data_IF_229668270829
#
_entry.id   IF_229668270829
#
_cell.length_a   1.000
_cell.length_b   1.000
_cell.length_c   1.000
_cell.angle_alpha   90.00
_cell.angle_beta   90.00
_cell.angle_gamma   90.00
#
_symmetry.space_group_name_H-M   'P 1'
#
loop_
_entity.id
_entity.type
_entity.pdbx_description
1 polymer ?
#
# COMPACT_ATOMS: atom_id res chain seq x y z
N UNK A 1 -11.85 21.88 49.19
CA UNK A 1 -11.87 21.92 47.63
C UNK A 1 -10.71 21.12 47.02
N UNK A 2 -11.11 20.05 46.37
CA UNK A 2 -9.86 18.97 45.70
C UNK A 2 -9.13 20.09 44.20
N UNK A 3 -8.01 19.63 44.27
CA UNK A 3 -7.26 20.47 42.46
C UNK A 3 -8.36 20.05 41.42
N UNK A 4 -8.40 20.66 40.65
CA UNK A 4 -8.45 19.87 39.20
C UNK A 4 -7.72 19.45 38.59
N UNK A 5 -8.58 18.24 38.46
CA UNK A 5 -8.27 17.13 37.29
C UNK A 5 -8.05 17.56 36.08
N UNK A 6 -7.14 17.93 35.76
CA UNK A 6 -6.90 18.01 34.17
C UNK A 6 -5.83 16.90 33.86
N UNK A 7 -7.38 16.00 33.48
CA UNK A 7 -7.12 15.28 32.51
C UNK A 7 -6.17 15.11 31.14
N UNK A 8 -4.70 15.52 31.26
CA UNK A 8 -3.89 15.55 29.81
C UNK A 8 -4.10 13.87 29.11
N UNK A 9 -4.91 14.32 28.74
CA UNK A 9 -5.22 13.31 27.28
C UNK A 9 -3.56 13.68 26.56
N UNK A 10 -2.60 12.75 27.01
CA UNK A 10 -1.06 12.63 26.10
C UNK A 10 -1.91 12.02 24.63
N UNK A 11 -2.15 13.35 23.96
CA UNK A 11 -2.43 12.85 22.74
C UNK A 11 -1.16 12.11 22.29
N UNK A 12 -1.58 10.95 21.57
CA UNK A 12 -0.37 9.92 21.27
C UNK A 12 0.06 10.65 19.55
N UNK A 13 1.03 11.00 19.55
CA UNK A 13 1.23 11.65 18.00
C UNK A 13 2.25 10.82 17.56
N UNK A 14 1.21 10.37 16.23
CA UNK A 14 1.48 9.02 14.97
C UNK A 14 1.85 10.04 14.28
N UNK A 15 3.21 9.48 13.85
CA UNK A 15 3.11 9.80 12.35
C UNK A 15 4.14 8.78 11.57
N UNK A 16 3.16 8.82 10.25
CA UNK A 16 3.43 7.66 9.39
C UNK A 16 3.93 8.73 7.85
N UNK A 17 4.53 8.04 6.97
CA UNK A 17 4.96 8.73 6.09
C UNK A 17 6.13 7.39 4.88
N UNK A 18 5.97 8.01 3.89
CA UNK A 18 6.72 7.35 2.97
C UNK A 18 8.53 7.34 3.19
N UNK A 19 9.07 6.81 3.44
CA UNK A 19 10.60 6.90 3.48
C UNK A 19 10.97 6.72 2.04
N UNK A 20 10.76 5.49 1.42
CA UNK A 20 11.50 5.26 0.20
C UNK A 20 10.66 4.81 -0.66
N UNK A 21 10.12 6.07 -1.45
CA UNK A 21 9.43 6.29 -2.85
C UNK A 21 9.49 4.97 -3.81
N UNK A 22 8.28 4.48 -4.52
CA UNK A 22 8.58 3.52 -5.46
C UNK A 22 9.34 4.41 -6.33
N UNK A 23 10.33 3.38 -7.58
CA UNK A 23 10.52 4.00 -8.66
C UNK A 23 9.68 4.27 -9.92
N UNK A 24 9.18 5.45 -10.44
CA UNK A 24 8.70 6.39 -10.79
C UNK A 24 7.89 5.49 -12.05
N UNK A 25 8.76 4.59 -12.86
CA UNK A 25 8.82 3.94 -14.46
C UNK A 25 8.74 2.49 -13.71
N UNK A 26 7.47 1.82 -13.46
CA UNK A 26 7.87 0.13 -13.26
C UNK A 26 6.67 -0.53 -14.15
N UNK A 27 7.42 -1.93 -14.79
CA UNK A 27 6.41 -2.80 -15.79
C UNK A 27 5.60 -3.60 -15.29
N UNK A 28 4.61 -3.35 -14.71
CA UNK A 28 3.45 -4.28 -14.61
C UNK A 28 3.47 -5.68 -15.40
N UNK A 29 3.26 -6.48 -15.17
CA UNK A 29 3.46 -7.76 -15.15
C UNK A 29 1.79 -8.55 -15.88
N UNK A 30 1.88 -9.40 -16.54
CA UNK A 30 0.47 -10.09 -16.20
C UNK A 30 0.88 -11.26 -15.68
N UNK A 31 -0.24 -12.23 -15.17
CA UNK A 31 -0.51 -13.56 -14.58
C UNK A 31 0.44 -14.47 -15.24
N UNK A 32 -0.23 -14.50 -16.44
CA UNK A 32 0.62 -15.23 -17.25
C UNK A 32 2.02 -15.59 -17.59
N UNK A 33 2.71 -14.20 -17.23
CA UNK A 33 3.99 -13.71 -17.72
C UNK A 33 5.09 -14.72 -16.82
N UNK A 34 6.26 -15.15 -17.06
CA UNK A 34 6.47 -16.63 -16.14
C UNK A 34 7.78 -15.50 -14.79
N UNK A 35 8.15 -14.41 -15.75
CA UNK A 35 8.93 -13.37 -15.03
C UNK A 35 7.90 -12.60 -13.94
N UNK A 36 8.56 -12.17 -12.73
CA UNK A 36 8.19 -10.78 -11.90
C UNK A 36 9.10 -9.84 -12.00
N UNK A 37 8.42 -8.45 -12.41
CA UNK A 37 9.04 -7.31 -12.20
C UNK A 37 8.98 -7.06 -10.43
N UNK A 38 10.50 -7.04 -9.95
CA UNK A 38 10.49 -6.42 -8.38
C UNK A 38 10.11 -4.93 -8.37
N UNK A 39 9.57 -4.57 -7.52
CA UNK A 39 9.53 -3.17 -6.88
C UNK A 39 10.71 -3.10 -5.88
N UNK A 40 11.25 -1.82 -6.79
CA UNK A 40 12.29 -1.17 -6.23
C UNK A 40 12.00 0.36 -6.01
N UNK A 41 12.74 0.90 -5.03
CA UNK A 41 12.44 2.36 -4.33
C UNK A 41 13.69 3.05 -5.69
N UNK A 42 12.86 4.59 -5.71
CA UNK A 42 13.44 5.25 -6.43
C UNK A 42 15.02 5.82 -6.23
N UNK A 43 15.04 5.93 -5.13
CA UNK A 43 16.33 6.00 -4.54
C UNK A 43 17.19 5.77 -5.51
N UNK A 44 18.54 6.56 -6.03
CA UNK A 44 19.36 5.75 -6.75
C UNK A 44 21.17 5.56 -6.33
N UNK A 45 20.85 6.04 -5.18
CA UNK A 45 22.05 5.53 -4.63
C UNK A 45 21.81 5.57 -2.76
N UNK A 46 20.79 4.81 -2.10
CA UNK A 46 20.92 4.03 -0.71
C UNK A 46 20.70 2.93 -0.52
N UNK A 47 20.95 2.71 1.12
CA UNK A 47 21.13 1.29 1.09
C UNK A 47 19.91 0.23 1.17
N UNK A 48 18.71 1.29 1.46
CA UNK A 48 17.20 0.26 1.08
C UNK A 48 16.97 -0.03 -0.33
N UNK A 49 17.03 -0.64 -1.42
CA UNK A 49 16.53 -1.64 -1.92
C UNK A 49 15.29 -1.29 -2.53
N UNK A 50 14.32 -1.38 -1.56
CA UNK A 50 12.46 -1.20 -1.69
C UNK A 50 11.89 -0.71 -1.29
N UNK A 51 10.86 -0.35 -1.60
CA UNK A 51 10.23 0.46 -0.97
C UNK A 51 10.03 0.49 -0.03
N UNK A 52 10.08 1.63 0.84
CA UNK A 52 10.24 1.74 2.64
C UNK A 52 9.03 2.77 3.24
N UNK A 53 7.78 2.07 4.29
CA UNK A 53 7.15 2.77 5.00
C UNK A 53 7.85 3.17 6.26
N UNK A 54 7.39 4.32 6.96
CA UNK A 54 7.73 4.66 8.34
C UNK A 54 6.60 4.82 9.00
N UNK A 55 6.55 4.35 10.23
CA UNK A 55 5.72 4.74 11.75
C UNK A 55 6.29 4.96 12.16
N UNK A 56 6.37 6.66 12.80
CA UNK A 56 6.96 6.94 14.29
C UNK A 56 6.01 7.37 15.52
N UNK A 57 7.08 7.83 16.37
CA UNK A 57 5.99 8.65 17.27
C UNK A 57 6.81 9.57 18.47
N UNK A 58 6.59 10.17 19.10
CA UNK A 58 7.63 10.52 19.64
C UNK A 58 7.70 9.40 21.21
N UNK A 59 9.44 9.34 21.82
CA UNK A 59 9.74 8.61 23.20
C UNK A 59 8.57 8.95 24.55
N UNK A 60 7.99 9.63 24.50
CA UNK A 60 6.40 9.94 25.81
C UNK A 60 5.58 8.88 25.39
N UNK A 61 5.60 9.26 23.68
CA UNK A 61 3.78 8.39 23.11
C UNK A 61 4.06 6.97 22.75
N UNK A 62 5.16 6.32 22.83
CA UNK A 62 6.06 5.27 22.80
C UNK A 62 5.39 4.14 23.51
N UNK A 63 5.12 4.18 25.02
CA UNK A 63 4.73 2.98 25.71
C UNK A 63 2.90 2.69 25.44
N UNK A 64 2.22 4.04 24.87
CA UNK A 64 0.73 3.59 24.10
C UNK A 64 0.94 2.60 22.89
N UNK A 65 1.72 2.03 22.18
CA UNK A 65 1.75 1.62 21.12
C UNK A 65 2.85 0.10 21.40
N UNK A 66 2.39 -0.14 22.65
CA UNK A 66 3.32 -1.37 23.17
C UNK A 66 2.13 -2.52 22.83
N UNK A 67 2.76 -3.43 22.25
CA UNK A 67 2.05 -4.76 21.01
C UNK A 67 2.48 -4.75 19.73
N UNK A 68 1.79 -5.89 18.94
CA UNK A 68 2.36 -6.03 17.81
C UNK A 68 1.32 -5.03 16.62
N UNK A 69 2.18 -4.33 16.05
CA UNK A 69 1.42 -3.24 15.08
C UNK A 69 1.59 -4.13 13.42
N UNK A 70 -0.39 -4.07 13.16
CA UNK A 70 -0.42 -5.10 12.04
C UNK A 70 -0.29 -3.88 10.63
N UNK A 71 0.36 -3.99 9.60
CA UNK A 71 0.62 -3.61 8.12
C UNK A 71 -0.26 -3.97 7.06
N UNK A 72 -1.22 -3.35 6.46
CA UNK A 72 -1.72 -3.51 5.29
C UNK A 72 -1.19 -2.65 4.07
N UNK A 73 -0.85 -3.47 3.35
CA UNK A 73 -0.61 -2.36 1.92
C UNK A 73 -1.73 -3.30 0.42
N UNK A 74 -2.26 -2.21 -0.38
CA UNK A 74 -3.27 -2.29 -1.23
C UNK A 74 -2.60 -1.39 -2.39
N UNK A 75 -3.26 -1.94 -3.46
CA UNK A 75 -3.20 -1.78 -4.75
C UNK A 75 -4.56 -0.68 -5.36
N UNK A 76 -4.21 0.63 -4.89
CA UNK A 76 -5.33 2.15 -5.46
C UNK A 76 -5.65 2.52 -6.41
N UNK A 77 -6.53 3.34 -6.82
CA UNK A 77 -6.31 4.64 -7.99
C UNK A 77 -6.24 5.69 -7.52
N UNK A 78 -5.93 6.99 -8.55
CA UNK A 78 -5.61 8.10 -7.62
C UNK A 78 -7.07 8.55 -6.96
N UNK A 79 -8.30 7.71 -6.99
CA UNK A 79 -9.39 8.41 -6.24
C UNK A 79 -9.60 7.35 -5.36
N UNK A 80 -8.45 6.89 -4.72
CA UNK A 80 -8.29 5.36 -3.64
C UNK A 80 -9.58 4.51 -3.89
N UNK A 81 -9.41 4.21 -5.19
CA UNK A 81 -10.44 2.96 -5.28
C UNK A 81 -9.62 1.68 -5.28
N UNK A 82 -10.11 0.85 -5.31
CA UNK A 82 -9.78 -0.26 -5.34
C UNK A 82 -9.35 -0.72 -6.38
N UNK A 83 -7.83 -0.91 -6.97
CA UNK A 83 -7.27 -1.51 -8.00
C UNK A 83 -7.44 -2.63 -8.50
N UNK A 84 -7.80 -3.42 -9.60
CA UNK A 84 -7.62 -4.74 -10.03
C UNK A 84 -6.24 -5.05 -10.25
N UNK A 85 -5.63 -4.71 -10.61
CA UNK A 85 -4.23 -4.71 -10.19
C UNK A 85 -3.76 -5.13 -8.92
N UNK A 86 -2.99 -6.18 -8.56
CA UNK A 86 -2.07 -6.53 -7.29
C UNK A 86 -1.34 -7.09 -6.61
N UNK A 87 -0.66 -7.36 -5.97
CA UNK A 87 0.36 -7.43 -5.01
C UNK A 87 0.59 -8.99 -5.29
N UNK A 88 2.22 -9.61 -5.63
CA UNK A 88 2.42 -11.01 -5.37
C UNK A 88 4.15 -11.05 -4.81
N UNK A 89 4.15 -11.80 -3.44
CA UNK A 89 5.63 -11.78 -3.14
C UNK A 89 5.43 -12.14 -2.24
N UNK A 90 6.42 -11.53 -1.29
CA UNK A 90 6.69 -12.33 0.21
C UNK A 90 5.30 -11.69 1.01
N UNK A 91 5.26 -12.07 2.14
CA UNK A 91 3.92 -11.72 2.87
C UNK A 91 2.93 -11.40 1.81
N UNK A 92 2.29 -11.56 1.04
CA UNK A 92 1.19 -11.04 0.13
C UNK A 92 0.41 -11.92 0.16
N UNK A 93 -0.54 -12.00 0.40
CA UNK A 93 -1.79 -12.99 0.38
C UNK A 93 -2.95 -12.23 -0.47
N UNK A 94 -3.89 -13.31 -1.65
CA UNK A 94 -4.73 -12.80 -2.06
C UNK A 94 -4.61 -11.31 -2.48
N UNK A 95 -3.57 -10.80 -2.93
CA UNK A 95 -3.56 -9.50 -3.86
C UNK A 95 -3.16 -8.14 -2.81
N UNK A 96 -3.02 -8.84 -1.34
CA UNK A 96 -2.29 -7.74 -0.67
C UNK A 96 -1.53 -8.19 0.46
N UNK A 97 -0.48 -7.13 0.57
CA UNK A 97 0.65 -7.35 1.69
C UNK A 97 -0.01 -7.45 3.27
N UNK A 98 0.35 -8.08 3.68
CA UNK A 98 0.10 -8.27 5.02
C UNK A 98 1.27 -7.98 6.01
N UNK A 99 1.69 -7.68 6.90
CA UNK A 99 2.85 -7.70 7.79
C UNK A 99 2.83 -7.64 9.68
N UNK A 100 3.43 -8.19 10.00
CA UNK A 100 2.85 -7.83 11.81
C UNK A 100 4.53 -7.75 12.15
N UNK A 101 4.58 -6.69 12.87
CA UNK A 101 5.64 -6.05 13.67
C UNK A 101 5.54 -5.73 15.36
N UNK A 102 6.40 -6.30 15.89
CA UNK A 102 6.58 -5.58 17.33
C UNK A 102 6.80 -4.22 17.52
N UNK A 103 6.29 -3.62 18.43
CA UNK A 103 6.99 -2.34 18.56
C UNK A 103 7.41 -1.77 20.18
N UNK A 104 8.58 -0.82 20.22
CA UNK A 104 9.26 -0.57 19.40
C UNK A 104 10.31 -0.89 18.31
N UNK A 105 10.43 -1.27 16.90
CA UNK A 105 11.59 -1.40 16.59
C UNK A 105 12.39 -1.06 16.38
N UNK A 106 12.71 0.14 16.24
CA UNK A 106 13.44 1.48 16.28
C UNK A 106 13.78 2.55 16.90
N UNK A 107 14.85 3.17 16.91
CA UNK A 107 14.79 4.67 17.57
C UNK A 107 15.90 5.50 16.61
N UNK A 108 15.12 6.26 16.32
CA UNK A 108 16.06 7.29 15.19
C UNK A 108 16.83 7.94 15.72
N UNK A 109 18.14 8.82 15.29
CA UNK A 109 18.68 10.06 15.80
C UNK A 109 18.29 11.16 16.34
N UNK A 110 16.88 11.35 15.99
CA UNK A 110 16.18 12.72 16.74
C UNK A 110 15.63 12.47 17.87
N UNK A 111 15.66 11.18 18.26
CA UNK A 111 14.70 10.32 19.61
C UNK A 111 13.41 10.15 19.54
N UNK A 112 12.43 9.97 18.57
CA UNK A 112 11.77 9.15 18.07
C UNK A 112 11.94 7.51 18.25
N UNK A 113 10.77 7.15 18.53
CA UNK A 113 10.71 5.85 18.22
C UNK A 113 10.07 5.91 16.70
N UNK A 114 10.43 4.16 16.49
CA UNK A 114 9.16 3.68 15.12
C UNK A 114 9.15 1.88 14.09
N UNK A 115 8.98 1.95 13.23
CA UNK A 115 8.69 1.01 12.57
C UNK A 115 9.38 1.37 11.17
N UNK A 116 10.11 0.64 10.38
CA UNK A 116 9.97 0.84 8.97
C UNK A 116 9.59 -0.83 8.57
N UNK A 117 8.36 -0.55 7.81
CA UNK A 117 8.44 -1.69 6.86
C UNK A 117 8.92 -1.87 5.37
N UNK A 118 9.65 -2.64 4.97
CA UNK A 118 10.26 -2.88 3.63
C UNK A 118 9.14 -3.93 2.62
N UNK A 119 8.88 -3.00 1.42
CA UNK A 119 8.20 -4.01 0.82
C UNK A 119 9.45 -4.62 -0.16
N UNK A 120 10.11 -6.08 0.55
CA UNK A 120 11.19 -7.27 -0.16
C UNK A 120 10.17 -8.13 -0.92
N UNK A 121 10.99 -7.97 -2.14
CA UNK A 121 10.36 -9.17 -3.03
C UNK A 121 8.49 -9.16 -3.40
N UNK A 122 8.44 -8.01 -3.58
CA UNK A 122 7.10 -7.12 -4.11
C UNK A 122 7.10 -6.92 -5.90
N UNK A 123 6.36 -7.91 -6.42
CA UNK A 123 5.82 -7.29 -7.85
C UNK A 123 4.13 -6.77 -7.46
N UNK A 124 3.93 -6.45 -8.86
CA UNK A 124 2.52 -5.92 -9.32
C UNK A 124 2.07 -6.60 -10.69
N UNK A 125 0.81 -7.48 -10.18
CA UNK A 125 0.42 -7.75 -11.78
C UNK A 125 -0.68 -7.08 -12.17
N UNK A 126 -0.99 -6.90 -13.54
CA UNK A 126 -1.65 -6.03 -14.55
C UNK A 126 -2.85 -7.01 -15.04
N UNK A 127 -3.62 -6.46 -14.89
CA UNK A 127 -4.91 -7.86 -15.31
C UNK A 127 -5.42 -7.19 -16.55
N UNK A 128 -6.32 -7.96 -17.59
CA UNK A 128 -6.57 -7.59 -19.30
C UNK A 128 -7.43 -6.29 -18.86
N UNK A 129 -7.38 -5.70 -19.47
CA UNK A 129 -8.31 -4.53 -19.73
C UNK A 129 -9.48 -4.61 -20.14
N UNK A 130 -10.12 -5.51 -20.12
CA UNK A 130 -11.17 -6.39 -20.81
C UNK A 130 -12.38 -6.01 -19.82
N UNK A 131 -13.64 -5.66 -19.86
CA UNK A 131 -14.75 -5.97 -18.73
C UNK A 131 -14.78 -6.79 -17.79
N UNK A 132 -14.87 -8.54 -18.22
CA UNK A 132 -14.87 -9.17 -17.78
C UNK A 132 -13.54 -9.72 -17.00
N UNK A 133 -12.73 -9.65 -17.30
CA UNK A 133 -11.51 -9.58 -16.87
C UNK A 133 -11.43 -9.11 -15.48
N UNK A 134 -11.37 -7.52 -15.65
CA UNK A 134 -11.72 -6.05 -14.72
C UNK A 134 -12.86 -6.64 -13.69
N UNK A 135 -14.00 -6.86 -13.88
CA UNK A 135 -15.01 -7.38 -12.89
C UNK A 135 -14.41 -8.86 -12.32
N UNK A 136 -13.77 -9.68 -12.65
CA UNK A 136 -13.48 -10.88 -12.00
C UNK A 136 -12.71 -10.61 -10.69
N UNK A 137 -11.68 -9.69 -11.66
CA UNK A 137 -10.37 -8.88 -10.63
C UNK A 137 -10.68 -8.30 -9.54
N UNK A 138 -11.93 -6.89 -9.85
CA UNK A 138 -12.48 -6.40 -8.89
C UNK A 138 -12.98 -7.61 -7.45
N UNK A 139 -14.28 -8.61 -8.35
CA UNK A 139 -14.61 -9.33 -7.40
C UNK A 139 -13.88 -9.76 -6.29
N UNK A 140 -12.90 -10.69 -6.92
CA UNK A 140 -12.28 -11.32 -6.30
C UNK A 140 -11.07 -10.33 -5.02
N UNK A 141 -10.88 -8.94 -5.59
CA UNK A 141 -10.77 -8.23 -4.42
C UNK A 141 -11.55 -8.35 -3.64
N UNK A 142 -12.53 -8.11 -4.09
CA UNK A 142 -13.35 -7.50 -3.24
C UNK A 142 -14.11 -8.82 -1.96
N UNK A 143 -14.08 -9.62 -2.49
CA UNK A 143 -14.22 -11.10 -1.14
C UNK A 143 -13.19 -11.22 -0.40
N UNK A 144 -11.72 -10.61 -0.33
CA UNK A 144 -10.58 -10.71 0.30
C UNK A 144 -10.96 -9.84 1.75
N UNK A 145 -11.82 -9.09 2.05
CA UNK A 145 -12.29 -8.53 2.73
C UNK A 145 -11.60 -6.90 3.52
N UNK A 146 -10.53 -6.23 2.54
CA UNK A 146 -9.52 -5.62 3.43
C UNK A 146 -9.34 -4.74 2.21
N UNK A 147 -10.20 -3.76 2.49
CA UNK A 147 -9.81 -2.16 1.80
C UNK A 147 -10.28 -1.58 2.69
N UNK A 148 -8.69 -1.16 3.41
CA UNK A 148 -8.48 -0.45 4.81
C UNK A 148 -9.57 0.82 4.22
N UNK A 149 -10.01 1.61 3.70
CA UNK A 149 -10.57 3.11 3.70
C UNK A 149 -12.04 3.00 2.81
N UNK A 150 -12.20 1.87 1.93
CA UNK A 150 -13.14 2.50 1.12
C UNK A 150 -14.72 1.47 0.87
N UNK A 151 -14.98 0.77 2.04
CA UNK A 151 -16.20 -0.48 2.06
C UNK A 151 -17.54 1.01 0.79
N UNK A 152 -17.60 1.83 0.87
CA UNK A 152 -18.42 2.60 0.48
C UNK A 152 -18.01 2.71 -0.65
N UNK A 153 -16.96 2.73 -1.68
CA UNK A 153 -16.51 3.05 -3.23
C UNK A 153 -16.38 1.52 -3.91
N UNK A 154 -16.13 0.30 -3.05
CA UNK A 154 -16.17 -0.62 -4.16
C UNK A 154 -17.16 -1.53 -3.89
N UNK A 155 -18.95 -0.95 -4.69
CA UNK A 155 -19.74 -1.31 -5.40
C UNK A 155 -20.07 -1.03 -6.50
N UNK A 156 -19.15 0.19 -6.77
CA UNK A 156 -19.00 1.08 -7.95
C UNK A 156 -18.03 0.98 -8.74
N UNK A 157 -16.57 0.19 -8.06
CA UNK A 157 -15.10 0.31 -8.82
C UNK A 157 -15.03 -0.22 -10.18
N UNK A 158 -16.20 -1.56 -10.57
CA UNK A 158 -16.09 -1.97 -11.84
C UNK A 158 -16.13 -1.47 -12.67
N UNK A 159 -17.58 -0.31 -12.43
CA UNK A 159 -18.28 0.38 -13.41
C UNK A 159 -17.44 1.74 -13.75
N UNK A 160 -16.86 2.01 -12.52
CA UNK A 160 -16.15 3.44 -12.85
C UNK A 160 -14.39 2.75 -13.64
N UNK A 161 -13.98 1.93 -13.76
CA UNK A 161 -12.88 0.89 -14.20
C UNK A 161 -13.39 0.99 -15.98
N UNK A 162 -14.69 0.63 -15.79
CA UNK A 162 -14.93 0.02 -17.33
C UNK A 162 -15.21 1.59 -18.42
N UNK A 163 -16.23 2.46 -17.45
CA UNK A 163 -16.34 3.75 -18.34
C UNK A 163 -14.86 4.80 -18.49
N UNK A 164 -13.90 4.59 -17.43
CA UNK A 164 -12.68 5.19 -17.06
C UNK A 164 -11.63 4.28 -16.87
N UNK A 165 -11.44 4.10 -18.05
CA UNK A 165 -9.91 3.05 -18.27
C UNK A 165 -8.83 3.61 -18.09
N UNK A 166 -9.06 5.10 -17.83
CA UNK A 166 -7.62 5.63 -17.67
C UNK A 166 -6.50 5.52 -16.17
N UNK A 167 -7.97 5.52 -15.44
CA UNK A 167 -7.74 5.12 -14.30
C UNK A 167 -6.73 3.75 -14.01
N UNK A 168 -6.42 2.95 -14.87
CA UNK A 168 -5.80 1.87 -14.99
C UNK A 168 -4.30 2.27 -15.26
N UNK A 169 -3.95 3.20 -15.77
CA UNK A 169 -2.91 3.96 -16.00
C UNK A 169 -1.66 4.67 -14.80
N UNK A 170 -2.27 4.74 -13.70
CA UNK A 170 -1.30 4.98 -12.83
C UNK A 170 -1.60 4.20 -11.38
N UNK A 171 -1.00 3.13 -10.21
CA UNK A 171 -1.08 2.52 -9.28
C UNK A 171 -0.70 3.57 -8.25
N UNK A 172 -1.73 3.34 -7.06
CA UNK A 172 -0.92 3.82 -5.81
C UNK A 172 -1.11 2.39 -4.93
N UNK A 173 0.30 2.65 -3.89
CA UNK A 173 0.15 1.85 -3.02
C UNK A 173 -0.18 2.92 -1.66
N UNK A 174 -1.52 1.93 -1.63
CA UNK A 174 -1.85 2.07 -0.12
C UNK A 174 -1.13 1.29 1.08
N UNK A 175 -0.62 2.28 2.25
CA UNK A 175 0.05 1.83 3.42
C UNK A 175 -0.73 2.35 4.72
N UNK A 176 -1.35 1.00 5.50
CA UNK A 176 -2.37 1.48 6.67
C UNK A 176 -1.65 0.65 7.71
N UNK A 177 -1.00 1.23 8.77
CA UNK A 177 -0.77 0.70 10.16
C UNK A 177 -1.97 0.16 11.07
N UNK A 178 -2.21 -0.64 11.18
CA UNK A 178 -3.22 -1.03 12.52
C UNK A 178 -2.78 -1.28 13.90
N UNK A 179 -3.14 -0.40 14.96
CA UNK A 179 -2.00 -0.50 15.97
C UNK A 179 -3.93 -1.06 16.94
N UNK A 180 -3.52 -1.28 18.05
CA UNK A 180 -4.31 -2.17 18.92
C UNK A 180 -5.70 -0.87 19.47
N UNK A 181 -5.24 0.79 19.07
CA UNK A 181 -6.14 1.59 19.18
C UNK A 181 -6.19 2.86 18.13
N UNK A 182 -5.42 2.69 17.15
CA UNK A 182 -5.45 3.35 15.92
C UNK A 182 -5.34 2.70 14.97
N UNK A 183 -5.74 3.22 13.99
CA UNK A 183 -5.28 3.23 12.27
C UNK A 183 -4.78 3.94 11.72
N UNK A 184 -3.62 3.91 10.85
CA UNK A 184 -3.22 5.52 10.24
C UNK A 184 -3.05 4.72 8.35
N UNK A 185 -3.19 6.00 7.61
CA UNK A 185 -2.74 5.13 6.26
C UNK A 185 -2.36 6.62 5.48
N UNK A 186 -1.92 5.99 4.43
CA UNK A 186 -0.74 7.05 3.90
C UNK A 186 -0.87 6.51 2.09
N UNK A 187 -0.63 6.79 1.24
CA UNK A 187 -0.47 6.65 -0.04
C UNK A 187 0.83 6.86 -0.76
N UNK A 188 1.73 5.69 -1.74
CA UNK A 188 2.49 6.24 -2.79
C UNK A 188 2.19 5.75 -4.21
N UNK A 189 2.40 6.86 -5.42
CA UNK A 189 1.94 6.88 -6.29
C UNK A 189 3.32 5.70 -7.33
N UNK A 190 3.03 4.89 -8.25
CA UNK A 190 3.33 4.33 -9.56
C UNK A 190 2.92 4.61 -10.46
N UNK A 191 3.73 4.91 -11.72
CA UNK A 191 3.47 4.71 -12.78
C UNK A 191 4.42 3.61 -13.87
N UNK A 192 3.31 3.43 -14.85
CA UNK A 192 3.79 2.22 -16.07
C UNK A 192 4.95 3.15 -16.49
N UNK A 193 5.94 2.26 -16.88
CA UNK A 193 7.29 2.30 -17.54
C UNK A 193 6.60 2.83 -19.24
N UNK A 194 7.04 3.67 -19.65
CA UNK A 194 6.92 4.20 -21.31
C UNK A 194 7.72 3.51 -22.50
N UNK A 195 8.28 2.47 -22.11
CA UNK A 195 9.13 1.91 -23.32
C UNK A 195 8.61 0.98 -24.59
N UNK A 196 8.26 1.35 -25.02
CA UNK A 196 7.92 1.22 -26.88
C UNK A 196 6.62 -0.59 -26.83
N UNK A 197 6.46 -1.00 -26.24
CA UNK A 197 5.05 -1.28 -26.52
C UNK A 197 3.83 -1.76 -24.82
N UNK A 198 4.59 -0.80 -23.78
CA UNK A 198 3.98 -0.45 -22.49
C UNK A 198 2.46 -0.84 -22.31
N UNK A 199 1.53 -0.67 -22.96
CA UNK A 199 0.06 -0.36 -22.01
C UNK A 199 -0.09 -1.67 -21.95
N UNK A 200 -0.58 -2.37 -21.02
CA UNK A 200 -1.19 -3.15 -20.85
C UNK A 200 -2.72 -3.79 -22.21
N UNK A 201 -2.23 -3.92 -22.96
CA UNK A 201 -3.03 -3.59 -24.48
C UNK A 201 -2.56 -5.31 -24.58
N UNK A 202 -3.50 -6.65 -24.03
CA UNK A 202 -3.45 -7.55 -24.63
C UNK A 202 -4.62 -7.38 -26.34
N UNK A 203 -3.81 -7.30 -27.53
CA UNK A 203 -4.20 -6.91 -28.63
C UNK A 203 -5.28 -8.23 -28.98
N UNK A 204 -6.37 -8.37 -28.98
CA UNK A 204 -7.16 -9.62 -29.51
C UNK A 204 -6.84 -9.88 -30.75
N UNK A 205 -6.42 -11.54 -30.49
CA UNK A 205 -5.79 -12.49 -31.46
C UNK A 205 -7.76 -11.94 -31.98
N UNK A 206 -7.50 -12.08 -33.44
CA UNK A 206 -8.59 -12.42 -34.19
C UNK A 206 -8.85 -13.94 -34.33
#
# INVERSE_FOLDING_TARGET
CPPDNQSMTAQCQLSASIVDQPQQEYRFRFVTEKARSILYSRQPYNRSKYVTACLSTDAASAPYLQGSISVTVSTVSSEGLIHPYFMVGSGCENGIFRGRYEMPSLTFEDGRVGLLVELSDIAIFCVKRNHEALRQAIANRLQTGEVPFLHQFTQTAHDVYTRHISLLESVHLAFVFHTSQLATAFESLLKPSTDSTGRCELHRSR
#
